data_IF_234892321627
#
_entry.id   IF_234892321627
#
_cell.length_a   1.000
_cell.length_b   1.000
_cell.length_c   1.000
_cell.angle_alpha   90.00
_cell.angle_beta   90.00
_cell.angle_gamma   90.00
#
_symmetry.space_group_name_H-M   'P 1'
#
loop_
_entity.id
_entity.type
_entity.pdbx_description
1 polymer ?
2 non-polymer ?
#
# COMPACT_ATOMS: atom_id res chain seq x y z
N UNK A 1 -8.58 8.73 -0.86
CA UNK A 1 -7.30 7.98 -0.71
C UNK A 1 -7.53 6.63 -0.03
N UNK A 2 -6.80 5.62 -0.47
CA UNK A 2 -6.91 4.28 0.09
C UNK A 2 -5.53 3.75 0.44
N UNK A 3 -5.47 2.95 1.50
CA UNK A 3 -4.21 2.39 1.97
C UNK A 3 -4.12 0.91 1.66
N UNK A 4 -3.14 0.53 0.86
CA UNK A 4 -2.96 -0.89 0.54
C UNK A 4 -1.58 -1.37 0.98
N UNK A 5 -1.55 -2.26 1.96
CA UNK A 5 -0.29 -2.80 2.46
C UNK A 5 -0.48 -4.17 3.11
N UNK A 6 0.60 -4.92 3.23
CA UNK A 6 0.55 -6.21 3.89
C UNK A 6 1.54 -6.26 5.02
N UNK A 7 1.13 -6.81 6.14
CA UNK A 7 2.00 -6.91 7.32
C UNK A 7 1.84 -8.24 8.05
N UNK A 8 2.89 -8.61 8.79
CA UNK A 8 2.89 -9.84 9.55
C UNK A 8 2.26 -9.60 10.91
N UNK A 9 2.18 -10.65 11.71
CA UNK A 9 1.57 -10.55 13.04
C UNK A 9 2.33 -9.56 13.93
N UNK A 10 3.66 -9.61 13.86
CA UNK A 10 4.50 -8.73 14.68
C UNK A 10 4.30 -7.26 14.32
N UNK A 11 4.18 -6.96 13.02
CA UNK A 11 3.98 -5.58 12.60
C UNK A 11 5.03 -5.06 11.64
N UNK A 12 5.85 -5.97 11.11
CA UNK A 12 6.90 -5.60 10.15
C UNK A 12 6.40 -5.72 8.73
N UNK A 13 6.81 -4.80 7.86
CA UNK A 13 6.39 -4.83 6.47
C UNK A 13 7.35 -5.67 5.63
N UNK A 14 8.62 -5.60 5.98
CA UNK A 14 9.63 -6.35 5.25
C UNK A 14 11.03 -5.76 5.38
N UNK A 15 11.84 -5.98 4.35
CA UNK A 15 13.20 -5.48 4.35
C UNK A 15 13.46 -4.63 3.10
N UNK A 16 13.96 -3.44 3.31
CA UNK A 16 14.25 -2.54 2.20
C UNK A 16 12.99 -2.24 1.40
N UNK A 17 11.82 -2.37 2.03
CA UNK A 17 10.57 -2.09 1.34
C UNK A 17 9.98 -3.30 0.64
N UNK A 18 10.83 -4.23 0.21
CA UNK A 18 10.37 -5.42 -0.50
C UNK A 18 9.82 -6.46 0.44
N UNK A 19 8.67 -7.05 0.08
CA UNK A 19 8.03 -8.06 0.91
C UNK A 19 8.90 -9.34 0.96
N UNK A 20 9.51 -9.64 2.13
CA UNK A 20 10.37 -10.81 2.28
C UNK A 20 9.61 -12.13 2.17
N UNK A 21 8.32 -12.11 2.49
CA UNK A 21 7.51 -13.31 2.43
C UNK A 21 6.92 -13.48 1.02
N UNK A 22 6.95 -14.72 0.52
CA UNK A 22 6.42 -15.01 -0.82
C UNK A 22 5.02 -15.61 -0.73
N UNK A 23 4.02 -14.75 -0.78
CA UNK A 23 2.63 -15.19 -0.72
C UNK A 23 1.90 -14.81 -2.00
N UNK A 24 2.08 -15.60 -3.07
CA UNK A 24 1.43 -15.35 -4.36
C UNK A 24 -0.02 -14.95 -4.22
N UNK A 25 -0.67 -15.44 -3.16
CA UNK A 25 -2.08 -15.12 -2.91
C UNK A 25 -2.25 -13.66 -2.51
N UNK A 26 -1.51 -13.24 -1.48
CA UNK A 26 -1.59 -11.86 -1.02
C UNK A 26 -1.10 -10.90 -2.10
N UNK A 27 -0.06 -11.33 -2.85
CA UNK A 27 0.50 -10.52 -3.93
C UNK A 27 -0.56 -10.31 -5.01
N UNK A 28 -1.31 -11.38 -5.31
CA UNK A 28 -2.38 -11.33 -6.29
C UNK A 28 -3.42 -10.30 -5.86
N UNK A 29 -3.71 -10.28 -4.56
CA UNK A 29 -4.68 -9.35 -4.01
C UNK A 29 -4.25 -7.91 -4.27
N UNK A 30 -2.98 -7.59 -4.03
CA UNK A 30 -2.49 -6.22 -4.24
C UNK A 30 -2.64 -5.82 -5.71
N UNK A 31 -2.21 -6.71 -6.59
CA UNK A 31 -2.27 -6.45 -8.03
C UNK A 31 -3.70 -6.26 -8.51
N UNK A 32 -4.61 -7.10 -8.03
CA UNK A 32 -6.02 -7.00 -8.42
C UNK A 32 -6.67 -5.68 -7.98
N UNK A 33 -6.33 -5.24 -6.78
CA UNK A 33 -6.89 -4.00 -6.23
C UNK A 33 -6.43 -2.78 -7.03
N UNK A 34 -5.23 -2.83 -7.58
CA UNK A 34 -4.67 -1.69 -8.32
C UNK A 34 -5.11 -1.68 -9.79
N UNK A 35 -6.02 -2.56 -10.15
CA UNK A 35 -6.46 -2.61 -11.53
C UNK A 35 -7.64 -1.69 -11.80
N UNK A 36 -7.43 -0.74 -12.71
CA UNK A 36 -8.46 0.22 -13.05
C UNK A 36 -8.58 1.31 -12.01
N UNK A 37 -7.56 1.47 -11.17
CA UNK A 37 -7.58 2.49 -10.12
C UNK A 37 -6.23 3.17 -10.01
N UNK A 38 -6.23 4.40 -9.53
CA UNK A 38 -5.00 5.17 -9.37
C UNK A 38 -4.24 4.74 -8.13
N UNK A 39 -2.94 4.47 -8.29
CA UNK A 39 -2.10 4.05 -7.18
C UNK A 39 -0.84 4.92 -7.08
N UNK A 40 -0.37 5.15 -5.86
CA UNK A 40 0.81 5.96 -5.65
C UNK A 40 1.89 5.15 -4.96
N UNK A 41 3.10 5.16 -5.52
CA UNK A 41 4.22 4.41 -4.98
C UNK A 41 5.42 5.29 -4.66
N UNK A 42 5.99 5.08 -3.48
CA UNK A 42 7.16 5.83 -3.07
C UNK A 42 8.38 5.43 -3.87
N UNK A 43 9.46 6.21 -3.76
CA UNK A 43 10.69 5.94 -4.50
C UNK A 43 11.26 4.57 -4.13
N UNK A 44 11.27 4.25 -2.86
CA UNK A 44 11.76 2.96 -2.43
C UNK A 44 10.92 1.87 -3.08
N UNK A 45 9.65 2.15 -3.22
CA UNK A 45 8.72 1.21 -3.84
C UNK A 45 9.09 0.97 -5.30
N UNK A 46 9.42 2.06 -6.01
CA UNK A 46 9.80 1.94 -7.40
C UNK A 46 10.86 0.86 -7.58
N UNK A 47 11.81 0.78 -6.65
CA UNK A 47 12.88 -0.21 -6.72
C UNK A 47 12.43 -1.56 -6.13
N UNK A 48 11.49 -1.52 -5.20
CA UNK A 48 10.98 -2.73 -4.55
C UNK A 48 9.96 -3.46 -5.43
N UNK A 49 9.27 -2.71 -6.29
CA UNK A 49 8.27 -3.30 -7.18
C UNK A 49 8.89 -4.39 -8.03
N UNK A 50 8.11 -5.44 -8.36
CA UNK A 50 8.58 -6.57 -9.17
C UNK A 50 8.73 -6.22 -10.65
N UNK A 51 7.73 -5.51 -11.19
CA UNK A 51 7.79 -5.10 -12.60
C UNK A 51 6.83 -3.94 -12.89
N UNK A 52 7.37 -2.83 -13.37
CA UNK A 52 6.56 -1.66 -13.66
C UNK A 52 6.83 -1.14 -15.07
N UNK A 53 5.86 -0.40 -15.67
CA UNK A 53 4.58 -0.10 -15.04
C UNK A 53 3.55 -1.18 -15.30
N UNK A 54 2.36 -1.04 -14.69
CA UNK A 54 1.29 -2.01 -14.87
C UNK A 54 0.38 -1.60 -16.03
N UNK A 55 -0.20 -2.60 -16.73
CA UNK A 55 -1.09 -2.34 -17.87
C UNK A 55 -2.53 -2.04 -17.48
N UNK A 56 -3.13 -1.07 -18.16
CA UNK A 56 -4.51 -0.68 -17.90
C UNK A 56 -4.67 -0.12 -16.49
N UNK A 57 -3.59 0.46 -15.97
CA UNK A 57 -3.59 1.04 -14.64
C UNK A 57 -2.82 2.36 -14.61
N UNK A 58 -3.09 3.18 -13.61
CA UNK A 58 -2.41 4.47 -13.48
C UNK A 58 -1.50 4.45 -12.26
N UNK A 59 -0.18 4.33 -12.50
CA UNK A 59 0.80 4.30 -11.41
C UNK A 59 1.52 5.64 -11.27
N UNK A 60 1.77 6.06 -10.04
CA UNK A 60 2.45 7.33 -9.81
C UNK A 60 3.64 7.16 -8.85
N UNK A 61 4.82 7.69 -9.22
CA UNK A 61 5.98 7.59 -8.33
C UNK A 61 6.16 8.89 -7.53
N UNK A 62 6.04 8.79 -6.21
CA UNK A 62 6.17 9.96 -5.34
C UNK A 62 7.46 9.93 -4.54
N UNK A 63 8.23 11.03 -4.62
CA UNK A 63 9.47 11.15 -3.85
C UNK A 63 9.60 12.51 -3.16
N UNK A 64 10.36 12.52 -2.07
CA UNK A 64 10.58 13.73 -1.29
C UNK A 64 11.36 14.76 -2.08
N UNK A 65 12.39 14.28 -2.79
CA UNK A 65 13.25 15.16 -3.58
C UNK A 65 12.91 15.11 -5.07
N UNK A 66 12.87 16.28 -5.71
CA UNK A 66 12.55 16.35 -7.13
C UNK A 66 13.73 15.91 -8.01
N UNK A 67 14.87 15.61 -7.38
CA UNK A 67 16.02 15.13 -8.13
C UNK A 67 15.73 13.75 -8.71
N UNK A 68 14.98 12.97 -7.94
CA UNK A 68 14.61 11.60 -8.32
C UNK A 68 13.58 11.58 -9.44
N UNK A 69 13.71 10.58 -10.33
CA UNK A 69 12.78 10.43 -11.43
C UNK A 69 12.38 8.95 -11.54
N UNK A 70 11.19 8.72 -12.08
CA UNK A 70 10.69 7.36 -12.20
C UNK A 70 10.05 7.10 -13.55
N UNK A 71 10.19 5.86 -14.02
CA UNK A 71 9.66 5.45 -15.31
C UNK A 71 8.44 4.52 -15.14
N UNK A 72 7.40 4.78 -15.90
CA UNK A 72 6.21 3.97 -15.81
C UNK A 72 5.16 4.52 -14.87
N UNK A 73 5.60 5.39 -13.94
CA UNK A 73 4.66 6.00 -13.01
C UNK A 73 4.88 7.50 -12.91
N UNK A 74 3.80 8.28 -12.92
CA UNK A 74 3.94 9.74 -12.87
C UNK A 74 4.69 10.16 -11.64
N UNK A 75 5.67 11.04 -11.83
CA UNK A 75 6.49 11.50 -10.73
C UNK A 75 5.99 12.82 -10.14
N UNK A 76 5.57 12.76 -8.88
CA UNK A 76 5.11 13.94 -8.18
C UNK A 76 5.87 14.14 -6.86
N UNK A 77 6.40 15.33 -6.67
CA UNK A 77 7.14 15.66 -5.45
C UNK A 77 6.29 16.55 -4.52
N UNK A 78 5.10 16.91 -4.95
CA UNK A 78 4.20 17.74 -4.17
C UNK A 78 3.12 16.93 -3.49
N UNK A 79 3.03 17.02 -2.16
CA UNK A 79 2.00 16.29 -1.42
C UNK A 79 0.63 16.78 -1.85
N UNK A 80 0.48 18.08 -1.99
CA UNK A 80 -0.77 18.68 -2.40
C UNK A 80 -1.14 18.23 -3.83
N UNK A 81 -0.12 18.09 -4.68
CA UNK A 81 -0.33 17.68 -6.05
C UNK A 81 -0.91 16.29 -6.15
N UNK A 82 -0.47 15.38 -5.26
CA UNK A 82 -0.98 14.01 -5.26
C UNK A 82 -2.48 14.00 -4.97
N UNK A 83 -2.88 14.79 -3.98
CA UNK A 83 -4.30 14.91 -3.62
C UNK A 83 -5.10 15.46 -4.78
N UNK A 84 -4.58 16.50 -5.41
CA UNK A 84 -5.24 17.14 -6.53
C UNK A 84 -5.40 16.19 -7.71
N UNK A 85 -4.38 15.35 -7.94
CA UNK A 85 -4.42 14.40 -9.03
C UNK A 85 -5.61 13.44 -8.85
N UNK A 86 -5.77 12.92 -7.64
CA UNK A 86 -6.87 12.02 -7.33
C UNK A 86 -8.19 12.76 -7.49
N UNK A 87 -8.19 14.02 -7.08
CA UNK A 87 -9.37 14.86 -7.16
C UNK A 87 -9.78 15.04 -8.63
N UNK A 88 -8.81 15.14 -9.51
CA UNK A 88 -9.07 15.31 -10.93
C UNK A 88 -9.81 14.09 -11.48
N UNK A 89 -9.41 12.90 -11.05
CA UNK A 89 -10.04 11.67 -11.51
C UNK A 89 -10.96 11.08 -10.43
N UNK A 90 -12.12 11.68 -10.18
CA UNK A 90 -13.08 11.20 -9.17
C UNK A 90 -13.57 9.79 -9.49
N UNK A 91 -13.60 9.48 -10.78
CA UNK A 91 -14.05 8.16 -11.23
C UNK A 91 -13.12 7.06 -10.74
N UNK A 92 -11.83 7.36 -10.68
CA UNK A 92 -10.85 6.39 -10.21
C UNK A 92 -10.35 6.73 -8.81
N UNK A 93 -10.37 5.74 -7.93
CA UNK A 93 -9.92 5.93 -6.55
C UNK A 93 -8.39 5.93 -6.44
N UNK A 94 -7.87 6.62 -5.45
CA UNK A 94 -6.44 6.70 -5.22
C UNK A 94 -6.01 5.78 -4.08
N UNK A 95 -5.02 4.95 -4.37
CA UNK A 95 -4.51 3.98 -3.40
C UNK A 95 -3.01 4.16 -3.18
N UNK A 96 -2.59 4.15 -1.91
CA UNK A 96 -1.17 4.33 -1.61
C UNK A 96 -0.47 2.98 -1.48
N UNK A 97 0.33 2.65 -2.50
CA UNK A 97 1.07 1.40 -2.52
C UNK A 97 2.25 1.38 -1.56
N UNK A 98 2.57 2.55 -1.02
CA UNK A 98 3.72 2.66 -0.13
C UNK A 98 4.66 3.71 -0.65
N UNK A 99 5.80 3.93 0.02
CA UNK A 99 6.19 3.19 1.20
C UNK A 99 5.60 3.78 2.47
N UNK A 100 6.17 3.38 3.61
CA UNK A 100 5.70 3.86 4.91
C UNK A 100 5.85 5.38 5.02
N UNK A 101 6.93 5.92 4.47
CA UNK A 101 7.13 7.36 4.51
C UNK A 101 6.00 8.03 3.72
N UNK A 102 5.65 7.43 2.60
CA UNK A 102 4.56 7.89 1.76
C UNK A 102 3.24 7.72 2.50
N UNK A 103 3.09 6.57 3.17
CA UNK A 103 1.88 6.28 3.94
C UNK A 103 1.71 7.32 5.04
N UNK A 104 2.80 7.62 5.74
CA UNK A 104 2.78 8.60 6.83
C UNK A 104 2.33 9.96 6.33
N UNK A 105 2.84 10.35 5.18
CA UNK A 105 2.52 11.65 4.59
C UNK A 105 1.02 11.80 4.30
N UNK A 106 0.39 10.75 3.81
CA UNK A 106 -1.05 10.80 3.49
C UNK A 106 -1.92 9.99 4.45
N UNK A 107 -1.32 9.47 5.51
CA UNK A 107 -2.04 8.65 6.50
C UNK A 107 -3.15 9.44 7.20
N UNK A 108 -2.87 10.70 7.50
CA UNK A 108 -3.83 11.54 8.21
C UNK A 108 -5.11 11.80 7.42
N UNK A 109 -4.99 11.91 6.10
CA UNK A 109 -6.14 12.18 5.25
C UNK A 109 -6.56 10.97 4.41
N UNK A 110 -6.70 9.82 5.06
CA UNK A 110 -7.12 8.60 4.37
C UNK A 110 -8.45 8.12 4.91
N UNK A 111 -9.37 7.84 4.00
CA UNK A 111 -10.69 7.38 4.40
C UNK A 111 -10.81 5.86 4.42
N UNK A 112 -10.03 5.16 3.59
CA UNK A 112 -10.08 3.70 3.55
C UNK A 112 -8.72 3.06 3.82
N UNK A 113 -8.66 2.14 4.77
CA UNK A 113 -7.42 1.44 5.11
C UNK A 113 -7.50 -0.05 4.81
N UNK A 114 -6.55 -0.58 4.03
CA UNK A 114 -6.54 -2.02 3.72
C UNK A 114 -5.28 -2.67 4.32
N UNK A 115 -5.48 -3.68 5.16
CA UNK A 115 -4.37 -4.37 5.81
C UNK A 115 -4.45 -5.88 5.68
N UNK A 116 -3.32 -6.50 5.35
CA UNK A 116 -3.25 -7.97 5.23
C UNK A 116 -2.40 -8.52 6.38
N UNK A 117 -2.96 -9.46 7.13
CA UNK A 117 -2.26 -10.03 8.27
C UNK A 117 -1.92 -11.49 8.05
N UNK A 118 -0.67 -11.83 8.37
CA UNK A 118 -0.17 -13.20 8.23
C UNK A 118 0.02 -13.85 9.59
N UNK A 119 -0.48 -15.07 9.73
CA UNK A 119 -0.38 -15.81 10.99
C UNK A 119 1.08 -16.06 11.32
N UNK A 120 1.87 -16.32 10.29
CA UNK A 120 3.29 -16.55 10.50
C UNK A 120 4.02 -15.23 10.74
N UNK A 121 5.32 -15.30 10.99
CA UNK A 121 6.08 -14.08 11.25
C UNK A 121 7.38 -14.06 10.42
N UNK A 122 7.80 -12.85 10.06
CA UNK A 122 9.01 -12.67 9.27
C UNK A 122 9.89 -11.58 9.89
N UNK A 123 11.20 -11.67 9.65
CA UNK A 123 12.16 -10.71 10.18
C UNK A 123 12.77 -9.86 9.07
N UNK A 124 12.86 -8.56 9.33
CA UNK A 124 13.39 -7.63 8.37
C UNK A 124 13.82 -6.32 9.01
N UNK A 125 14.52 -5.49 8.24
CA UNK A 125 15.02 -4.21 8.76
C UNK A 125 14.02 -3.06 8.58
N UNK A 126 12.88 -3.35 7.96
CA UNK A 126 11.87 -2.32 7.76
C UNK A 126 10.56 -2.66 8.48
N UNK A 127 10.06 -1.73 9.27
CA UNK A 127 8.81 -1.92 10.02
C UNK A 127 7.75 -0.90 9.60
N UNK A 128 6.47 -1.29 9.64
CA UNK A 128 5.38 -0.41 9.25
C UNK A 128 5.20 0.71 10.28
N UNK A 129 4.91 1.91 9.79
CA UNK A 129 4.69 3.06 10.67
C UNK A 129 3.46 2.85 11.55
N UNK A 130 3.47 3.40 12.76
CA UNK A 130 2.35 3.26 13.70
C UNK A 130 1.05 3.82 13.14
N UNK A 131 -0.05 3.15 13.45
CA UNK A 131 -1.36 3.58 12.98
C UNK A 131 -2.35 3.69 14.13
N UNK A 132 -3.29 4.63 14.05
CA UNK A 132 -4.27 4.78 15.13
C UNK A 132 -5.51 3.92 14.82
N UNK A 133 -5.47 2.68 15.31
CA UNK A 133 -6.57 1.74 15.11
C UNK A 133 -7.87 2.21 15.74
N UNK A 134 -7.76 2.85 16.91
CA UNK A 134 -8.94 3.33 17.62
C UNK A 134 -9.65 4.42 16.82
N UNK A 135 -8.90 5.27 16.13
CA UNK A 135 -9.48 6.35 15.33
C UNK A 135 -10.33 5.79 14.18
N UNK A 136 -9.90 4.67 13.62
CA UNK A 136 -10.62 4.05 12.50
C UNK A 136 -11.38 2.80 12.97
N UNK A 137 -12.58 2.62 12.43
CA UNK A 137 -13.40 1.45 12.78
C UNK A 137 -13.53 0.52 11.58
N UNK A 138 -13.23 -0.76 11.80
CA UNK A 138 -13.29 -1.75 10.73
C UNK A 138 -14.70 -1.90 10.19
N UNK A 139 -14.82 -1.82 8.86
CA UNK A 139 -16.10 -1.95 8.19
C UNK A 139 -16.37 -3.40 7.79
N UNK A 140 -15.36 -4.04 7.21
CA UNK A 140 -15.50 -5.43 6.77
C UNK A 140 -14.13 -6.10 6.64
N UNK A 141 -14.13 -7.45 6.61
CA UNK A 141 -12.89 -8.20 6.48
C UNK A 141 -13.15 -9.60 5.92
N UNK A 142 -12.12 -10.21 5.34
CA UNK A 142 -12.22 -11.55 4.75
C UNK A 142 -11.05 -12.41 5.19
N UNK A 143 -11.30 -13.68 5.47
CA UNK A 143 -10.24 -14.57 5.90
C UNK A 143 -10.00 -15.70 4.90
N UNK A 144 -8.74 -15.85 4.51
CA UNK A 144 -8.33 -16.89 3.57
C UNK A 144 -7.25 -17.76 4.20
N UNK A 145 -7.43 -19.08 4.15
CA UNK A 145 -6.45 -19.98 4.76
C UNK A 145 -5.65 -20.75 3.73
N UNK A 146 -4.33 -20.59 3.81
CA UNK A 146 -3.39 -21.26 2.91
C UNK A 146 -3.00 -22.63 3.48
N UNK A 147 -2.19 -23.37 2.73
CA UNK A 147 -1.74 -24.69 3.17
C UNK A 147 -0.93 -24.58 4.46
N UNK A 148 -0.01 -23.62 4.49
CA UNK A 148 0.82 -23.40 5.66
C UNK A 148 0.26 -22.25 6.51
N UNK A 149 0.29 -22.37 7.85
CA UNK A 149 -0.23 -21.34 8.75
C UNK A 149 0.41 -19.98 8.52
N UNK A 150 1.71 -19.97 8.24
CA UNK A 150 2.42 -18.73 7.97
C UNK A 150 1.89 -18.06 6.70
N UNK A 151 1.61 -18.91 5.72
CA UNK A 151 1.09 -18.48 4.43
C UNK A 151 -0.34 -17.93 4.56
N UNK A 152 -1.11 -18.51 5.47
CA UNK A 152 -2.49 -18.09 5.65
C UNK A 152 -2.55 -16.62 6.04
N UNK A 153 -3.47 -15.87 5.43
CA UNK A 153 -3.60 -14.44 5.69
C UNK A 153 -5.06 -14.00 5.64
N UNK A 154 -5.34 -12.83 6.19
CA UNK A 154 -6.69 -12.30 6.21
C UNK A 154 -6.70 -10.85 5.71
N UNK A 155 -7.81 -10.42 5.15
CA UNK A 155 -7.93 -9.05 4.67
C UNK A 155 -8.93 -8.27 5.52
N UNK A 156 -8.49 -7.13 6.04
CA UNK A 156 -9.34 -6.28 6.86
C UNK A 156 -9.35 -4.86 6.32
N UNK A 157 -10.54 -4.24 6.26
CA UNK A 157 -10.64 -2.88 5.77
C UNK A 157 -11.23 -1.94 6.83
N UNK A 158 -10.52 -0.84 7.08
CA UNK A 158 -10.97 0.15 8.05
C UNK A 158 -11.33 1.46 7.39
N UNK A 159 -12.42 2.06 7.84
CA UNK A 159 -12.87 3.34 7.31
C UNK A 159 -12.78 4.41 8.39
N UNK A 160 -12.17 5.54 8.07
CA UNK A 160 -12.04 6.62 9.02
C UNK A 160 -13.39 7.22 9.40
N UNK A 161 -13.59 7.46 10.69
CA UNK A 161 -14.83 8.02 11.18
C UNK A 161 -14.59 9.33 11.91
N UNK A 162 -15.46 10.31 11.70
CA UNK A 162 -15.33 11.60 12.35
C UNK A 162 -16.68 12.14 12.79
#
# INVERSE_FOLDING_TARGET
>A
TAFLWAQDRDGLIGKDGHLPWHLPDDLHYFRAQTVGKIMVVGRRTYESFPKRPLPERTNVVLTHQEDYQAQGAVVVHDVAAVFAYAKQHPDQELVIAGGAQIFTAFKDDVDTLLVTRLAGSFEGDTKMIPLNWDDFTKVSSRTVEDTNPALTHTYEVWQKKA
#
